data_IF_961535234864
#
_entry.id   IF_961535234864
#
_cell.length_a   1.000
_cell.length_b   1.000
_cell.length_c   1.000
_cell.angle_alpha   90.00
_cell.angle_beta   90.00
_cell.angle_gamma   90.00
#
_symmetry.space_group_name_H-M   'P 1'
#
loop_
_entity.id
_entity.type
_entity.pdbx_description
1 polymer ?
#
# COMPACT_ATOMS: atom_id res chain seq x y z
N UNK A 1 -1.63 9.10 -7.95
CA UNK A 1 -1.58 10.46 -6.78
C UNK A 1 -0.41 9.98 -5.86
N UNK A 2 -0.33 10.59 -4.94
CA UNK A 2 -0.24 10.87 -3.60
C UNK A 2 -0.35 11.50 -2.32
N UNK A 3 -0.06 11.35 -1.07
CA UNK A 3 -0.34 12.63 -0.08
C UNK A 3 -0.18 11.61 1.17
N UNK A 4 -0.64 11.94 2.30
CA UNK A 4 -1.21 11.82 3.37
C UNK A 4 -2.67 11.56 3.89
N UNK A 5 -2.70 10.38 4.39
CA UNK A 5 -4.34 9.98 4.80
C UNK A 5 -4.45 10.17 6.64
N UNK A 6 -3.97 9.13 7.33
CA UNK A 6 -3.76 8.77 8.45
C UNK A 6 -2.66 9.46 9.63
N UNK A 7 -2.78 9.51 10.25
CA UNK A 7 -1.92 10.25 11.31
C UNK A 7 -2.04 10.09 13.13
N UNK A 8 -1.21 9.89 13.28
CA UNK A 8 -0.67 10.43 14.88
C UNK A 8 0.01 10.92 15.84
N UNK A 9 -0.61 12.05 16.26
CA UNK A 9 1.04 13.00 16.87
C UNK A 9 0.91 12.97 18.16
N UNK A 10 1.72 12.73 18.87
CA UNK A 10 2.03 13.34 20.61
C UNK A 10 2.61 14.57 21.04
N UNK A 11 2.37 14.75 22.01
CA UNK A 11 3.29 16.13 22.74
C UNK A 11 3.53 15.45 23.91
N UNK A 12 3.85 15.66 24.79
CA UNK A 12 4.49 15.69 26.02
C UNK A 12 4.02 16.97 27.10
N UNK A 13 3.34 16.93 27.77
CA UNK A 13 2.45 18.25 28.69
C UNK A 13 3.22 18.16 30.09
N UNK A 14 3.45 18.91 30.93
CA UNK A 14 3.64 19.18 32.18
C UNK A 14 2.19 20.05 32.43
N UNK A 15 1.05 19.18 32.35
CA UNK A 15 -0.21 18.47 33.03
C UNK A 15 -1.04 17.32 33.46
N UNK A 16 -1.42 17.49 34.52
CA UNK A 16 -2.44 16.45 35.58
C UNK A 16 -2.78 15.34 33.88
N UNK A 17 -2.81 14.35 34.34
CA UNK A 17 -3.70 13.44 33.35
C UNK A 17 -5.47 13.40 33.95
N UNK A 18 -5.58 13.55 34.89
CA UNK A 18 -6.62 14.22 35.31
C UNK A 18 -7.66 15.13 35.08
N UNK A 19 -6.39 16.33 34.99
CA UNK A 19 -6.78 17.95 34.03
C UNK A 19 -7.66 17.51 32.71
N UNK A 20 -6.87 17.00 32.21
CA UNK A 20 -6.68 16.44 30.85
C UNK A 20 -7.79 16.56 29.95
N UNK A 21 -8.28 14.91 30.98
CA UNK A 21 -9.10 14.39 30.81
C UNK A 21 -10.53 14.80 31.02
N UNK A 22 -10.99 15.47 32.34
CA UNK A 22 -11.93 16.50 32.44
C UNK A 22 -12.46 17.27 31.22
N UNK A 23 -11.09 17.92 30.72
CA UNK A 23 -11.36 18.90 29.04
C UNK A 23 -11.58 18.33 28.24
N UNK A 24 -11.12 16.84 27.70
CA UNK A 24 -11.69 16.41 26.85
C UNK A 24 -13.11 15.87 27.21
N UNK A 25 -13.38 15.61 28.24
CA UNK A 25 -14.72 15.07 28.41
C UNK A 25 -15.78 16.30 28.16
N UNK A 26 -15.56 17.46 28.50
CA UNK A 26 -16.35 18.69 28.39
C UNK A 26 -16.14 19.33 27.01
N UNK A 27 -15.12 19.03 26.05
CA UNK A 27 -14.91 19.07 24.51
C UNK A 27 -16.08 18.48 23.91
N UNK A 28 -15.53 16.61 24.49
CA UNK A 28 -16.41 16.01 23.61
C UNK A 28 -16.75 15.00 24.78
N UNK A 29 -18.10 15.02 25.07
CA UNK A 29 -19.19 14.72 25.74
C UNK A 29 -20.04 13.06 25.63
N UNK A 30 -19.80 13.03 24.40
CA UNK A 30 -20.78 12.18 23.74
C UNK A 30 -18.67 10.82 23.52
N UNK A 31 -17.99 11.30 23.77
CA UNK A 31 -16.34 10.03 23.67
C UNK A 31 -16.60 9.21 24.67
N UNK A 32 -16.44 7.76 23.89
CA UNK A 32 -16.06 7.00 24.77
C UNK A 32 -15.08 6.42 25.55
N UNK A 33 -14.70 6.29 26.64
CA UNK A 33 -13.47 5.81 27.21
C UNK A 33 -13.25 4.23 27.16
N UNK A 34 -12.11 3.92 25.89
CA UNK A 34 -12.68 2.50 25.60
C UNK A 34 -11.72 1.70 26.81
N UNK A 35 -10.75 2.33 27.21
CA UNK A 35 -10.15 1.96 28.48
C UNK A 35 -9.46 3.30 29.71
N UNK A 36 -9.76 2.53 30.94
CA UNK A 36 -9.62 3.27 32.18
C UNK A 36 -8.66 2.51 33.25
N UNK A 37 -7.43 2.67 32.77
CA UNK A 37 -6.36 2.21 33.71
C UNK A 37 -6.10 3.75 34.28
N UNK A 38 -5.73 4.15 35.33
CA UNK A 38 -4.96 5.19 35.93
C UNK A 38 -4.42 5.73 35.08
N UNK A 39 -3.12 5.18 34.61
CA UNK A 39 -2.00 5.71 33.82
C UNK A 39 -2.24 5.60 32.25
N UNK A 40 -3.53 5.40 31.90
CA UNK A 40 -3.90 5.39 30.14
C UNK A 40 -5.65 5.64 29.91
N UNK A 41 -5.80 6.00 29.08
CA UNK A 41 -6.94 7.01 28.48
C UNK A 41 -7.15 6.66 27.15
N UNK A 42 -7.92 6.06 26.64
CA UNK A 42 -8.05 5.84 25.41
C UNK A 42 -9.95 6.57 24.69
N UNK A 43 -10.10 7.87 24.43
CA UNK A 43 -10.90 8.21 24.18
C UNK A 43 -11.01 8.36 22.63
N UNK A 44 -12.52 7.58 22.42
CA UNK A 44 -13.07 7.22 20.80
C UNK A 44 -13.95 8.79 20.41
N UNK A 45 -13.31 9.89 19.92
CA UNK A 45 -14.03 10.96 19.68
C UNK A 45 -14.88 10.95 18.10
N UNK A 46 -14.58 10.19 17.11
CA UNK A 46 -15.34 9.63 15.61
C UNK A 46 -15.73 11.31 15.53
N UNK A 47 -15.06 12.70 15.59
CA UNK A 47 -15.98 13.44 14.88
C UNK A 47 -15.17 14.34 14.30
N UNK A 48 -15.88 14.83 13.59
CA UNK A 48 -14.66 16.01 12.26
C UNK A 48 -13.36 14.87 11.84
N UNK A 49 -12.43 15.43 11.65
CA UNK A 49 -11.14 14.52 11.08
C UNK A 49 -10.18 13.81 12.65
N UNK A 50 -10.85 13.89 13.84
CA UNK A 50 -10.01 12.79 15.01
C UNK A 50 -10.62 11.82 15.02
N UNK A 51 -10.64 10.76 15.16
CA UNK A 51 -10.71 9.81 15.33
C UNK A 51 -10.69 9.22 16.96
N UNK A 52 -9.07 9.81 17.64
CA UNK A 52 -9.26 9.08 18.80
C UNK A 52 -7.97 10.20 19.43
N UNK A 53 -8.25 10.20 21.11
CA UNK A 53 -7.36 10.45 21.84
C UNK A 53 -7.02 9.66 22.69
N UNK A 54 -5.44 9.93 23.07
CA UNK A 54 -4.89 8.88 23.87
C UNK A 54 -4.39 9.76 24.99
N UNK A 55 -4.59 9.06 26.22
CA UNK A 55 -3.60 9.77 27.07
C UNK A 55 -2.72 8.96 27.89
N UNK A 56 -1.38 9.26 28.68
CA UNK A 56 -0.61 8.09 29.09
C UNK A 56 0.17 9.10 29.95
N UNK A 57 0.22 8.83 31.45
CA UNK A 57 1.08 9.23 32.06
C UNK A 57 2.93 9.05 32.05
N UNK A 58 2.86 9.57 32.91
CA UNK A 58 4.84 9.63 32.87
C UNK A 58 5.10 9.99 34.40
N UNK A 59 5.18 8.97 35.25
CA UNK A 59 4.78 8.78 36.55
C UNK A 59 5.91 9.60 36.97
N UNK A 60 7.33 9.40 36.25
CA UNK A 60 8.39 9.78 36.94
C UNK A 60 8.93 11.48 36.98
N UNK A 61 7.68 11.77 36.17
CA UNK A 61 7.82 13.45 35.30
C UNK A 61 6.73 14.47 36.17
N UNK A 62 5.56 13.81 36.46
CA UNK A 62 4.92 14.61 36.84
C UNK A 62 3.99 15.15 35.13
N UNK A 63 3.97 14.53 34.23
CA UNK A 63 3.82 14.54 32.89
C UNK A 63 2.92 13.50 32.09
N UNK A 64 2.15 14.01 31.17
CA UNK A 64 1.13 13.53 30.42
C UNK A 64 1.89 13.85 29.20
N UNK A 65 1.35 12.55 28.49
CA UNK A 65 1.53 12.04 27.00
C UNK A 65 0.25 12.69 26.31
N UNK A 66 -0.39 13.66 25.50
CA UNK A 66 -1.35 13.74 24.60
C UNK A 66 -1.37 13.03 23.48
N UNK A 67 -1.64 12.03 22.89
CA UNK A 67 -1.88 11.60 21.75
C UNK A 67 -2.81 11.57 20.60
N UNK A 68 -3.12 12.48 19.35
CA UNK A 68 -4.14 12.12 18.28
C UNK A 68 -4.03 11.75 17.38
N UNK A 69 -4.90 11.03 17.13
CA UNK A 69 -5.10 10.22 15.96
C UNK A 69 -6.40 10.46 15.07
N UNK A 70 -5.82 11.06 13.46
CA UNK A 70 -6.63 11.77 13.18
C UNK A 70 -6.11 11.42 11.76
N UNK A 71 -7.36 11.89 10.39
CA UNK A 71 -7.61 11.46 9.49
C UNK A 71 -7.17 13.19 8.44
N UNK A 72 -5.71 13.09 7.88
CA UNK A 72 -5.69 14.47 6.80
C UNK A 72 -7.06 14.95 6.07
N UNK A 73 -7.37 14.25 5.30
CA UNK A 73 -8.73 14.32 4.27
C UNK A 73 -9.68 14.96 5.01
N UNK A 74 -10.17 13.92 6.43
CA UNK A 74 -11.69 13.83 6.51
C UNK A 74 -11.61 15.41 7.19
N UNK A 75 -10.27 16.31 7.34
CA UNK A 75 -10.61 17.92 7.68
C UNK A 75 -11.74 18.61 6.68
N UNK A 76 -11.87 18.48 5.69
CA UNK A 76 -12.28 19.25 4.35
C UNK A 76 -13.41 17.99 3.73
N UNK A 77 -13.16 16.71 4.11
CA UNK A 77 -14.15 15.90 3.30
C UNK A 77 -14.86 15.36 4.37
N UNK A 78 -16.23 14.30 4.07
CA UNK A 78 -16.30 13.32 5.01
C UNK A 78 -15.92 12.12 4.48
N UNK A 79 -15.13 12.10 4.08
CA UNK A 79 -13.75 10.72 3.76
C UNK A 79 -12.47 10.80 3.57
N UNK A 80 -12.41 9.85 3.24
CA UNK A 80 -10.81 9.96 3.17
C UNK A 80 -10.62 8.67 1.73
N UNK A 81 -11.57 8.81 0.95
CA UNK A 81 -11.12 8.00 -0.54
C UNK A 81 -9.85 8.77 -1.56
N UNK A 82 -9.54 10.30 -1.02
CA UNK A 82 -8.39 10.74 -1.82
C UNK A 82 -7.65 10.79 -0.59
N UNK A 83 -6.37 10.76 -0.26
CA UNK A 83 -5.23 11.41 0.74
C UNK A 83 -4.78 12.89 0.36
N UNK A 84 -4.33 13.34 1.52
CA UNK A 84 -4.42 14.93 1.71
C UNK A 84 -2.82 15.10 0.78
N UNK A 85 -2.88 15.93 -0.57
CA UNK A 85 -1.65 16.06 -1.40
C UNK A 85 -1.18 17.39 -0.93
N UNK A 86 -2.11 18.28 -0.67
CA UNK A 86 -1.48 19.57 -0.61
C UNK A 86 -0.89 20.21 0.74
N UNK A 87 -0.03 21.01 0.40
CA UNK A 87 0.52 21.55 1.80
C UNK A 87 0.25 22.58 2.78
N UNK A 88 -0.52 23.23 1.79
CA UNK A 88 -1.54 24.39 2.56
C UNK A 88 -2.71 23.70 3.21
N UNK A 89 -2.76 23.09 2.75
CA UNK A 89 -3.94 22.45 3.54
C UNK A 89 -3.85 21.29 4.59
N UNK A 90 -2.46 20.67 4.79
CA UNK A 90 -1.79 19.94 5.71
C UNK A 90 -1.67 21.17 7.10
N UNK A 91 -0.98 22.24 6.56
CA UNK A 91 -0.56 23.01 7.80
C UNK A 91 -1.73 23.77 8.13
N UNK A 92 -3.27 23.87 7.81
CA UNK A 92 -4.04 24.36 8.38
C UNK A 92 -4.96 22.99 9.34
N UNK A 93 -4.61 21.99 8.80
CA UNK A 93 -4.83 20.63 9.77
C UNK A 93 -3.87 20.98 10.77
N UNK A 94 -2.60 20.70 10.97
CA UNK A 94 -1.89 21.05 11.68
C UNK A 94 -1.92 21.91 12.98
N UNK A 95 -2.09 23.41 11.99
CA UNK A 95 -2.48 24.32 13.16
C UNK A 95 -3.80 23.90 13.77
N UNK A 96 -5.12 23.66 13.39
CA UNK A 96 -5.89 23.03 14.14
C UNK A 96 -6.19 21.96 15.10
N UNK A 97 -4.96 21.06 14.99
CA UNK A 97 -4.48 20.47 15.55
C UNK A 97 -3.70 20.94 17.16
N UNK A 98 -2.57 22.22 16.65
CA UNK A 98 -1.82 22.57 18.18
C UNK A 98 -3.21 23.37 18.76
N UNK A 99 -4.37 23.89 18.40
CA UNK A 99 -5.40 24.47 19.10
C UNK A 99 -6.18 23.76 19.56
N UNK A 100 -6.34 22.57 19.61
CA UNK A 100 -7.04 21.81 20.05
C UNK A 100 -6.00 21.51 21.68
N UNK A 101 -4.89 20.95 21.30
CA UNK A 101 -4.18 20.54 22.21
C UNK A 101 -3.99 21.91 23.04
N UNK A 102 -3.77 23.14 22.57
CA UNK A 102 -3.40 23.86 23.43
C UNK A 102 -5.00 24.30 24.42
N UNK A 103 -6.41 24.39 24.03
CA UNK A 103 -7.32 24.13 25.02
C UNK A 103 -7.91 23.02 25.57
N UNK A 104 -6.91 22.27 25.59
CA UNK A 104 -6.89 21.21 26.48
C UNK A 104 -5.83 21.22 27.59
N UNK A 105 -4.63 22.19 27.82
CA UNK A 105 -3.97 22.52 28.85
C UNK A 105 -3.78 24.25 29.35
N UNK A 106 -3.17 24.54 30.06
CA UNK A 106 -3.22 26.01 30.69
C UNK A 106 -1.89 26.96 30.08
N UNK A 107 -0.91 26.21 28.81
CA UNK A 107 -0.15 27.29 28.88
C UNK A 107 -0.44 26.68 26.83
N UNK A 108 0.70 27.84 26.04
CA UNK A 108 0.57 27.59 24.53
C UNK A 108 2.05 26.48 24.16
N UNK A 109 1.38 25.53 23.70
CA UNK A 109 2.62 25.18 22.45
C UNK A 109 2.80 25.37 20.99
N UNK A 110 3.77 25.21 20.58
CA UNK A 110 3.98 25.20 19.32
C UNK A 110 4.12 23.95 18.50
N UNK A 111 3.68 23.86 17.42
CA UNK A 111 3.89 23.09 16.19
C UNK A 111 5.59 22.72 16.16
N UNK A 112 6.42 23.19 16.87
CA UNK A 112 7.38 22.62 16.77
C UNK A 112 7.49 21.43 18.19
N UNK A 113 6.41 21.53 18.99
CA UNK A 113 6.42 20.48 20.19
C UNK A 113 5.86 19.67 19.80
N UNK A 114 4.91 19.48 18.58
CA UNK A 114 4.23 17.92 17.97
C UNK A 114 5.15 17.49 17.98
N UNK A 115 4.99 15.97 17.58
CA UNK A 115 5.80 15.10 16.78
C UNK A 115 4.62 13.84 16.47
N UNK A 116 5.25 13.65 16.01
CA UNK A 116 4.19 12.05 14.69
C UNK A 116 4.39 10.75 15.54
N UNK A 117 3.72 10.07 15.71
CA UNK A 117 3.75 9.21 16.39
C UNK A 117 3.95 7.69 15.41
N UNK A 118 3.39 8.04 14.01
CA UNK A 118 3.25 7.64 13.11
C UNK A 118 2.32 8.65 12.15
N UNK A 119 2.80 7.84 10.80
CA UNK A 119 1.99 8.79 9.62
C UNK A 119 1.42 7.85 8.68
N UNK A 120 0.79 7.42 7.88
CA UNK A 120 0.21 6.65 6.76
C UNK A 120 0.35 7.40 5.42
N UNK A 121 1.81 7.39 4.35
CA UNK A 121 1.56 7.94 2.96
C UNK A 121 1.10 7.15 2.52
N UNK A 122 0.29 7.63 1.29
CA UNK A 122 -0.49 6.63 -0.07
C UNK A 122 -0.02 7.27 -1.26
N UNK A 123 -0.17 6.31 -1.90
CA UNK A 123 0.01 6.53 -3.21
C UNK A 123 -1.18 6.23 -3.90
N UNK A 124 -1.99 6.57 -4.79
CA UNK A 124 -3.04 5.19 -5.45
C UNK A 124 -2.89 6.00 -7.05
N UNK A 125 -3.97 4.92 -7.47
CA UNK A 125 -4.41 4.93 -8.94
C UNK A 125 -5.53 4.56 -8.90
N UNK A 126 -6.58 4.95 -10.22
CA UNK A 126 -7.34 4.36 -10.55
C UNK A 126 -7.07 3.61 -11.67
N UNK A 127 -7.88 2.46 -11.71
CA UNK A 127 -7.78 1.19 -12.51
C UNK A 127 -9.18 0.29 -12.69
N UNK A 128 -8.82 0.48 -13.89
CA UNK A 128 -10.17 -0.59 -14.36
C UNK A 128 -11.28 -1.46 -13.67
N UNK A 129 -10.27 -2.80 -14.09
CA UNK A 129 -10.82 -3.62 -12.86
C UNK A 129 -9.65 -4.04 -12.13
N UNK A 130 -9.96 -4.67 -10.91
CA UNK A 130 -8.98 -5.06 -9.81
C UNK A 130 -8.94 -6.33 -10.11
N UNK A 131 -9.36 -7.53 -10.26
CA UNK A 131 -8.70 -8.25 -10.70
C UNK A 131 -7.18 -8.41 -11.62
N UNK A 132 -7.17 -7.78 -12.60
CA UNK A 132 -6.65 -7.92 -13.55
C UNK A 132 -4.94 -6.96 -12.84
N UNK A 133 -5.24 -6.90 -11.62
CA UNK A 133 -3.15 -6.52 -11.20
C UNK A 133 -3.15 -7.71 -10.07
N UNK A 134 -4.18 -9.03 -10.07
CA UNK A 134 -3.95 -9.79 -9.61
C UNK A 134 -2.48 -10.70 -9.94
N UNK A 135 -2.03 -10.72 -11.03
CA UNK A 135 -0.37 -11.30 -11.12
C UNK A 135 0.25 -10.31 -10.27
N UNK A 136 0.46 -9.08 -10.39
CA UNK A 136 1.15 -8.23 -9.68
C UNK A 136 1.05 -8.33 -8.50
N UNK A 137 0.12 -7.87 -7.70
CA UNK A 137 -0.08 -8.23 -6.42
C UNK A 137 0.76 -9.48 -5.75
N UNK A 138 0.33 -10.59 -6.67
CA UNK A 138 0.93 -12.08 -5.98
C UNK A 138 2.19 -11.97 -6.13
N UNK A 139 2.65 -11.41 -6.93
CA UNK A 139 4.16 -11.15 -7.01
C UNK A 139 5.24 -10.16 -6.34
N UNK A 140 4.49 -9.20 -6.05
CA UNK A 140 4.83 -8.31 -5.01
C UNK A 140 4.96 -8.68 -3.45
N UNK A 141 3.27 -9.76 -3.18
CA UNK A 141 3.69 -10.18 -1.98
C UNK A 141 4.72 -11.60 -1.73
N UNK A 142 4.84 -11.93 -2.85
CA UNK A 142 5.92 -13.01 -2.95
C UNK A 142 7.57 -12.81 -2.61
N UNK A 143 7.80 -11.46 -3.75
CA UNK A 143 9.10 -10.68 -3.25
C UNK A 143 9.20 -10.30 -1.74
N UNK A 144 8.19 -9.76 -1.14
CA UNK A 144 7.71 -9.11 0.36
C UNK A 144 8.22 -10.37 0.96
N UNK A 145 7.49 -11.95 0.87
CA UNK A 145 7.31 -13.13 1.71
C UNK A 145 8.62 -13.44 1.45
N UNK A 146 9.76 -12.97 0.47
CA UNK A 146 11.30 -13.84 0.59
C UNK A 146 11.84 -13.54 0.84
N UNK A 147 11.69 -11.88 1.34
CA UNK A 147 12.66 -10.99 1.25
C UNK A 147 12.74 -10.80 2.71
N UNK A 148 11.89 -10.95 3.66
CA UNK A 148 11.34 -10.87 5.29
C UNK A 148 11.30 -11.52 5.35
N UNK A 149 11.60 -12.59 6.39
CA UNK A 149 11.35 -13.49 7.30
C UNK A 149 10.48 -13.71 8.27
N UNK A 150 10.09 -12.71 8.94
CA UNK A 150 9.47 -12.74 10.29
C UNK A 150 8.11 -11.74 10.81
N UNK A 151 7.27 -11.67 9.88
CA UNK A 151 6.14 -10.95 9.98
C UNK A 151 4.94 -10.42 9.67
N UNK A 152 4.06 -10.02 10.50
CA UNK A 152 2.71 -9.60 10.14
C UNK A 152 2.43 -9.66 9.12
N UNK A 153 1.83 -10.81 7.96
CA UNK A 153 1.33 -10.94 6.56
C UNK A 153 -0.39 -10.98 6.29
N UNK A 154 -0.97 -10.66 6.08
CA UNK A 154 -2.36 -10.92 5.42
C UNK A 154 -2.80 -10.31 4.00
N UNK A 155 -3.16 -11.51 3.10
CA UNK A 155 -3.45 -11.60 1.33
C UNK A 155 -5.24 -11.21 2.01
N UNK A 156 -5.46 -10.56 1.30
CA UNK A 156 -6.99 -10.14 0.76
C UNK A 156 -7.77 -10.90 -0.13
N UNK A 157 -8.68 -11.34 -0.11
CA UNK A 157 -9.54 -12.23 -1.39
C UNK A 157 -10.95 -11.51 -0.75
N UNK A 158 -11.84 -11.99 -2.17
CA UNK A 158 -13.08 -11.11 -2.26
C UNK A 158 -13.60 -12.55 -3.71
N UNK A 159 -15.05 -12.70 -3.12
CA UNK A 159 -15.47 -12.95 -4.34
C UNK A 159 -16.39 -13.06 -4.78
N UNK A 160 -16.42 -12.97 -6.72
CA UNK A 160 -17.94 -12.46 -7.47
C UNK A 160 -18.66 -13.61 -7.46
N UNK A 161 -19.87 -13.32 -7.16
CA UNK A 161 -20.86 -14.16 -7.08
C UNK A 161 -21.45 -14.92 -8.48
N UNK A 162 -21.26 -13.29 -8.87
CA UNK A 162 -21.74 -13.57 -10.71
C UNK A 162 -20.84 -14.57 -11.66
N UNK A 163 -19.87 -14.37 -11.17
CA UNK A 163 -18.63 -15.36 -12.17
C UNK A 163 -18.27 -16.53 -11.00
N UNK A 164 -19.09 -16.68 -9.86
CA UNK A 164 -18.16 -17.64 -8.60
C UNK A 164 -16.99 -17.86 -9.07
N UNK A 165 -16.49 -17.11 -8.71
CA UNK A 165 -14.85 -17.12 -8.41
C UNK A 165 -14.35 -16.31 -7.50
N UNK A 166 -13.00 -16.50 -6.97
CA UNK A 166 -12.27 -16.07 -6.11
C UNK A 166 -11.59 -15.08 -6.32
N UNK A 167 -11.20 -14.03 -5.63
CA UNK A 167 -10.03 -12.73 -6.65
C UNK A 167 -9.07 -12.02 -5.40
N UNK A 168 -7.89 -11.73 -5.74
CA UNK A 168 -7.53 -10.90 -5.10
C UNK A 168 -7.92 -9.32 -4.76
N UNK A 169 -7.58 -9.18 -3.70
CA UNK A 169 -7.64 -7.40 -3.31
C UNK A 169 -7.23 -6.90 -2.32
N UNK A 170 -5.75 -7.41 -2.22
CA UNK A 170 -4.98 -6.48 -1.50
C UNK A 170 -4.02 -7.98 -0.73
N UNK A 171 -3.44 -6.96 0.18
CA UNK A 171 -2.58 -7.44 1.25
C UNK A 171 -2.19 -6.38 1.92
N UNK A 172 -1.52 -6.37 3.64
CA UNK A 172 -1.31 -6.30 4.68
C UNK A 172 0.12 -6.86 4.82
N UNK A 173 0.88 -6.24 5.06
CA UNK A 173 2.59 -6.80 4.88
C UNK A 173 3.61 -5.77 5.99
N UNK A 174 4.08 -6.29 6.87
CA UNK A 174 4.94 -5.45 8.28
C UNK A 174 6.59 -5.89 7.45
N UNK A 175 7.18 -5.02 7.04
CA UNK A 175 8.40 -5.42 6.59
C UNK A 175 9.43 -5.59 7.63
N UNK A 176 9.30 -5.04 8.49
CA UNK A 176 9.90 -4.74 9.97
C UNK A 176 9.28 -4.14 11.25
N UNK A 177 9.70 -4.07 12.08
CA UNK A 177 9.04 -3.13 13.17
C UNK A 177 9.08 -1.87 12.86
N UNK A 178 7.67 -1.29 12.82
CA UNK A 178 7.83 0.41 12.45
C UNK A 178 7.58 0.61 11.48
N UNK A 179 7.25 0.03 10.41
CA UNK A 179 6.77 0.03 9.22
C UNK A 179 5.89 -0.86 8.75
N UNK A 180 4.70 -0.78 8.47
CA UNK A 180 3.67 -1.36 7.75
C UNK A 180 3.01 -1.11 6.25
N UNK A 181 2.76 -1.94 5.58
CA UNK A 181 2.69 -1.67 4.09
C UNK A 181 1.31 -2.16 3.95
N UNK A 182 0.09 -1.70 2.86
CA UNK A 182 -1.03 -1.94 3.06
C UNK A 182 -0.90 -1.87 1.40
N UNK A 183 -1.28 -2.70 0.74
CA UNK A 183 -2.18 -2.76 -0.79
C UNK A 183 -2.99 -3.33 -1.20
N UNK A 184 -4.19 -2.32 -1.22
CA UNK A 184 -5.96 -2.71 -1.37
C UNK A 184 -6.28 -1.83 -2.02
N UNK A 185 -7.32 -2.54 -2.51
CA UNK A 185 -8.71 -1.53 -3.69
C UNK A 185 -9.41 -0.33 -2.65
N UNK A 186 -9.24 0.54 -2.47
CA UNK A 186 -9.54 1.89 -1.62
C UNK A 186 -11.52 2.39 -2.14
N UNK A 187 -11.72 1.97 -3.33
CA UNK A 187 -12.73 2.58 -3.92
C UNK A 187 -13.91 0.99 -3.18
N UNK A 188 -13.41 -0.49 -3.15
CA UNK A 188 -14.33 -1.31 -2.55
C UNK A 188 -14.14 -1.13 -0.88
N UNK A 189 -12.91 -0.76 -0.42
CA UNK A 189 -13.48 -0.59 0.94
C UNK A 189 -14.12 0.45 1.35
N UNK A 190 -14.08 1.50 1.04
CA UNK A 190 -15.10 2.54 0.81
C UNK A 190 -16.69 1.98 0.69
N UNK A 191 -16.72 1.18 -0.06
CA UNK A 191 -18.19 0.77 -0.88
C UNK A 191 -18.88 -0.16 0.01
N UNK A 192 -17.75 -0.84 0.85
CA UNK A 192 -18.36 -1.86 2.18
C UNK A 192 -19.34 -0.76 3.46
N UNK A 193 -19.09 0.24 3.20
CA UNK A 193 -19.63 1.30 4.33
C UNK A 193 -21.14 1.78 4.12
N UNK A 194 -21.88 1.62 5.33
CA UNK A 194 -23.08 2.28 4.79
C UNK A 194 -23.68 3.98 5.00
N UNK A 195 -24.28 4.26 4.10
CA UNK A 195 -24.53 5.79 4.01
C UNK A 195 -23.49 6.32 3.76
N UNK A 196 -22.40 6.13 2.80
CA UNK A 196 -21.33 7.15 2.42
C UNK A 196 -21.37 6.71 1.14
N UNK A 197 -21.08 8.10 0.33
CA UNK A 197 -20.92 8.54 -1.06
C UNK A 197 -20.22 6.74 -1.82
N UNK A 198 -20.83 6.26 -3.00
CA UNK A 198 -20.51 5.26 -3.55
C UNK A 198 -19.59 5.78 -4.51
N UNK A 199 -18.35 4.78 -4.88
CA UNK A 199 -17.05 5.31 -5.50
C UNK A 199 -17.29 4.15 -6.87
N UNK A 200 -17.66 5.08 -8.13
CA UNK A 200 -17.07 3.87 -9.01
C UNK A 200 -15.70 3.67 -9.93
N UNK A 201 -15.59 2.15 -10.21
CA UNK A 201 -14.05 1.89 -10.76
C UNK A 201 -13.57 1.57 -9.45
N UNK A 202 -12.43 1.13 -9.38
CA UNK A 202 -11.28 0.30 -8.39
C UNK A 202 -10.05 1.31 -8.39
N UNK A 203 -9.95 1.71 -6.67
CA UNK A 203 -8.54 2.60 -7.04
C UNK A 203 -7.72 1.60 -6.44
N UNK A 204 -6.80 1.24 -7.00
CA UNK A 204 -5.69 0.64 -6.20
C UNK A 204 -4.95 1.60 -5.21
N UNK A 205 -5.01 1.67 -4.30
CA UNK A 205 -4.22 2.27 -2.96
C UNK A 205 -2.68 1.08 -2.55
N UNK A 206 -1.63 1.92 -2.40
CA UNK A 206 -0.71 1.67 -1.59
C UNK A 206 -0.26 2.41 -0.49
N UNK A 207 -0.57 1.60 0.74
CA UNK A 207 -0.31 2.97 1.93
C UNK A 207 1.42 2.36 2.84
N UNK A 208 1.74 3.17 2.98
CA UNK A 208 3.05 3.15 4.03
C UNK A 208 2.98 3.89 5.05
N UNK A 209 2.43 3.06 6.39
CA UNK A 209 2.36 3.61 7.71
C UNK A 209 3.84 3.26 8.35
N UNK A 210 4.21 4.57 8.52
CA UNK A 210 5.82 4.54 9.15
C UNK A 210 5.71 4.95 10.46
N UNK A 211 6.00 4.07 11.54
CA UNK A 211 6.21 5.26 13.08
C UNK A 211 7.25 5.39 13.12
N UNK A 212 7.15 6.47 14.14
CA UNK A 212 8.24 7.81 15.34
C UNK A 212 9.68 6.94 15.03
N UNK A 213 9.73 5.54 15.36
CA UNK A 213 10.75 4.98 15.43
C UNK A 213 11.28 5.20 13.56
N UNK A 214 10.98 4.89 12.95
CA UNK A 214 11.00 5.14 11.29
C UNK A 214 11.42 6.23 11.26
N UNK A 215 10.22 7.00 11.40
CA UNK A 215 10.43 8.81 10.81
C UNK A 215 11.78 9.35 11.65
N UNK A 216 12.51 9.03 12.84
CA UNK A 216 13.47 9.81 13.80
C UNK A 216 14.75 8.77 12.78
N UNK A 217 14.47 7.66 11.94
CA UNK A 217 15.70 7.43 11.42
C UNK A 217 16.06 8.23 9.73
N UNK A 218 14.76 8.33 9.70
CA UNK A 218 14.92 9.22 7.82
C UNK A 218 14.79 11.11 8.28
N UNK A 219 13.89 11.24 9.18
CA UNK A 219 13.96 13.00 9.32
C UNK A 219 14.96 13.51 10.63
N UNK A 220 15.60 14.34 10.46
CA UNK A 220 16.27 15.46 11.38
C UNK A 220 15.33 16.20 12.61
N UNK A 221 14.45 16.35 11.62
CA UNK A 221 13.51 17.07 13.00
C UNK A 221 12.34 16.21 12.53
N UNK A 222 11.69 15.80 13.92
CA UNK A 222 10.42 14.97 13.89
C UNK A 222 9.11 15.78 14.57
N UNK A 223 9.22 17.00 14.46
CA UNK A 223 8.06 17.50 14.59
C UNK A 223 7.53 18.11 13.34
N UNK A 224 6.01 17.91 13.35
CA UNK A 224 5.38 18.18 12.33
C UNK A 224 5.08 19.31 11.39
N UNK A 225 5.86 20.73 12.15
CA UNK A 225 6.23 21.77 11.10
C UNK A 225 7.05 21.18 10.38
N UNK A 226 8.37 20.67 10.66
CA UNK A 226 9.51 20.09 9.59
C UNK A 226 9.68 19.10 8.28
N UNK A 227 8.28 18.51 8.34
CA UNK A 227 8.23 17.75 7.95
C UNK A 227 6.98 17.38 6.69
N UNK A 228 7.46 18.28 5.74
CA UNK A 228 5.87 18.05 4.46
C UNK A 228 5.97 17.00 3.64
N UNK A 229 5.15 17.29 2.85
CA UNK A 229 4.49 16.21 1.97
C UNK A 229 5.56 15.52 1.16
N UNK A 230 6.45 16.76 0.49
CA UNK A 230 7.18 16.56 -0.52
C UNK A 230 8.52 16.15 0.12
N UNK A 231 8.94 16.08 1.35
CA UNK A 231 9.86 15.35 2.23
C UNK A 231 9.60 14.24 2.42
N UNK A 232 8.48 13.58 2.40
CA UNK A 232 8.02 12.28 2.84
C UNK A 232 8.00 11.42 1.86
N UNK A 233 7.74 12.17 0.84
CA UNK A 233 7.44 11.50 -0.89
C UNK A 233 9.28 11.32 -1.06
N UNK A 234 9.90 12.02 -1.14
CA UNK A 234 11.25 12.36 -1.77
C UNK A 234 12.23 10.95 -0.90
N UNK A 235 12.27 11.06 0.87
CA UNK A 235 12.17 10.09 1.42
C UNK A 235 11.97 8.66 1.11
N UNK A 236 10.19 8.59 0.68
CA UNK A 236 10.10 7.23 -0.03
C UNK A 236 10.43 6.45 -1.22
N UNK A 237 10.95 7.80 -2.04
CA UNK A 237 11.57 7.59 -3.25
C UNK A 237 12.87 7.11 -3.21
N UNK A 238 13.56 7.72 -2.37
CA UNK A 238 15.18 7.68 -2.57
C UNK A 238 15.38 6.30 -1.38
N UNK A 239 14.76 6.08 -0.53
CA UNK A 239 14.84 4.61 0.14
C UNK A 239 14.13 3.45 -0.01
N UNK A 240 12.78 3.50 0.22
CA UNK A 240 11.80 2.36 0.57
C UNK A 240 11.41 1.98 -1.03
N UNK A 241 11.06 2.96 -2.21
CA UNK A 241 10.67 2.78 -3.45
C UNK A 241 11.98 1.94 -4.20
N UNK A 242 12.84 2.50 -4.51
CA UNK A 242 14.75 1.90 -4.55
C UNK A 242 14.09 0.08 -4.47
N UNK A 243 14.15 0.08 -3.01
CA UNK A 243 13.98 -1.50 -2.42
C UNK A 243 13.03 -2.73 -2.70
N UNK A 244 12.01 -1.83 -2.76
CA UNK A 244 10.64 -2.32 -3.04
C UNK A 244 10.64 -2.70 -4.70
N UNK A 245 10.87 -1.78 -5.42
CA UNK A 245 10.93 -2.00 -7.18
C UNK A 245 12.54 -3.42 -7.15
N UNK A 246 13.00 -2.98 -6.82
CA UNK A 246 14.33 -4.03 -7.14
C UNK A 246 13.43 -5.33 -6.55
N UNK A 247 13.26 -5.76 -5.53
CA UNK A 247 12.48 -7.07 -5.26
C UNK A 247 11.59 -7.40 -6.22
N UNK A 248 10.38 -6.38 -6.70
CA UNK A 248 9.40 -7.26 -7.88
C UNK A 248 10.16 -7.58 -8.80
N UNK A 249 11.22 -6.84 -9.14
CA UNK A 249 11.89 -7.30 -10.53
C UNK A 249 13.03 -8.27 -10.60
N UNK A 250 13.60 -8.51 -9.46
CA UNK A 250 14.11 -9.88 -9.05
C UNK A 250 12.84 -10.94 -8.45
N UNK A 251 12.06 -10.88 -8.34
CA UNK A 251 10.92 -11.69 -8.45
C UNK A 251 10.01 -12.16 -9.49
N UNK A 252 10.14 -11.21 -10.60
CA UNK A 252 9.46 -11.52 -11.76
C UNK A 252 10.89 -12.12 -13.26
N UNK A 253 11.50 -11.96 -12.80
CA UNK A 253 13.04 -12.46 -13.46
C UNK A 253 13.22 -13.66 -12.96
N UNK A 254 13.51 -14.15 -11.41
CA UNK A 254 13.05 -15.49 -11.20
C UNK A 254 12.02 -16.52 -12.00
N UNK A 255 11.10 -15.80 -11.96
CA UNK A 255 9.61 -16.48 -12.51
C UNK A 255 10.36 -16.92 -13.73
N UNK A 256 10.81 -15.93 -14.46
CA UNK A 256 11.14 -16.34 -16.31
C UNK A 256 12.85 -17.71 -16.12
N UNK A 257 13.22 -17.35 -15.10
CA UNK A 257 14.21 -18.36 -15.05
C UNK A 257 13.85 -19.84 -14.78
N UNK A 258 12.82 -19.47 -13.66
CA UNK A 258 11.88 -21.06 -13.46
C UNK A 258 11.39 -21.26 -14.97
N UNK A 259 10.42 -20.47 -15.63
CA UNK A 259 9.75 -20.80 -16.69
C UNK A 259 10.92 -20.94 -17.93
N UNK A 260 11.98 -20.66 -17.60
CA UNK A 260 12.86 -21.38 -19.08
C UNK A 260 13.32 -22.70 -18.57
N UNK A 261 13.92 -22.98 -17.44
CA UNK A 261 14.16 -24.50 -17.11
C UNK A 261 13.20 -25.59 -17.56
N UNK A 262 11.93 -24.86 -17.49
CA UNK A 262 10.58 -26.23 -17.66
C UNK A 262 10.18 -26.08 -19.36
N UNK A 263 10.18 -25.16 -19.75
CA UNK A 263 10.36 -25.05 -20.89
C UNK A 263 11.72 -25.69 -22.10
N UNK A 264 12.83 -26.16 -21.79
CA UNK A 264 14.03 -26.68 -22.20
C UNK A 264 12.93 -27.71 -23.12
N UNK A 265 13.63 -28.09 -24.78
CA UNK A 265 13.67 -28.98 -24.99
C UNK A 265 11.92 -29.37 -25.41
N UNK A 266 10.60 -28.65 -25.04
CA UNK A 266 9.84 -29.13 -25.15
C UNK A 266 9.07 -29.50 -26.15
N UNK A 267 8.05 -30.28 -26.70
CA UNK A 267 7.61 -30.38 -27.73
C UNK A 267 6.31 -30.10 -27.76
N UNK A 268 5.45 -29.37 -29.27
CA UNK A 268 4.75 -29.17 -29.34
C UNK A 268 3.36 -29.46 -28.08
N UNK A 269 3.25 -31.22 -28.49
CA UNK A 269 1.98 -31.61 -27.62
C UNK A 269 2.39 -31.14 -26.17
N UNK A 270 3.45 -31.28 -25.41
CA UNK A 270 3.41 -31.04 -24.51
C UNK A 270 3.03 -29.25 -23.95
N UNK A 271 2.74 -28.72 -24.75
CA UNK A 271 2.92 -27.18 -24.28
C UNK A 271 1.66 -26.99 -23.82
N UNK A 272 0.78 -27.71 -23.87
CA UNK A 272 -0.54 -27.71 -23.08
C UNK A 272 -0.76 -28.17 -21.96
N UNK A 273 0.16 -29.06 -21.18
CA UNK A 273 0.47 -29.18 -20.53
C UNK A 273 1.32 -28.49 -19.39
N UNK A 274 2.44 -28.25 -19.87
CA UNK A 274 3.64 -27.43 -19.43
C UNK A 274 3.05 -25.77 -18.82
N UNK A 275 2.11 -25.29 -20.12
CA UNK A 275 1.53 -23.89 -19.84
C UNK A 275 0.28 -23.77 -18.19
N UNK A 276 -0.49 -25.03 -18.77
CA UNK A 276 -1.12 -25.23 -17.66
C UNK A 276 -0.72 -25.61 -15.91
N UNK A 277 0.21 -26.48 -15.75
CA UNK A 277 0.84 -26.97 -14.58
C UNK A 277 2.36 -25.82 -13.66
N UNK A 278 2.07 -24.68 -14.46
CA UNK A 278 3.24 -23.56 -14.33
C UNK A 278 2.46 -22.05 -14.59
N UNK A 279 1.21 -22.18 -14.21
CA UNK A 279 0.58 -21.27 -14.24
C UNK A 279 0.96 -20.12 -13.06
N UNK A 280 1.53 -20.78 -12.20
CA UNK A 280 1.32 -19.84 -10.70
C UNK A 280 2.85 -18.53 -11.28
N UNK A 281 3.68 -19.30 -12.43
CA UNK A 281 5.14 -18.59 -12.75
C UNK A 281 4.53 -17.90 -13.92
N UNK A 282 3.58 -17.99 -14.35
CA UNK A 282 3.37 -17.65 -15.52
C UNK A 282 2.76 -15.47 -15.16
N UNK A 283 4.03 -14.80 -15.43
CA UNK A 283 3.41 -13.22 -15.23
C UNK A 283 2.42 -12.55 -16.47
N UNK A 284 3.25 -12.70 -17.36
CA UNK A 284 2.52 -12.06 -18.90
C UNK A 284 2.83 -13.39 -20.13
N UNK A 285 1.92 -13.49 -20.90
CA UNK A 285 1.90 -14.39 -22.38
C UNK A 285 3.35 -13.58 -22.81
N UNK A 286 3.55 -12.47 -22.87
CA UNK A 286 4.54 -11.97 -23.85
C UNK A 286 5.69 -12.92 -23.38
N UNK A 287 6.01 -12.87 -22.01
CA UNK A 287 7.29 -13.80 -21.29
C UNK A 287 7.10 -15.47 -21.79
N UNK A 288 5.98 -15.90 -22.27
CA UNK A 288 6.03 -17.26 -22.30
C UNK A 288 6.10 -17.30 -23.87
N UNK A 289 5.80 -16.42 -24.69
CA UNK A 289 5.99 -16.60 -26.42
C UNK A 289 7.58 -16.08 -26.45
N UNK A 290 8.27 -15.39 -25.75
CA UNK A 290 9.29 -14.97 -26.01
C UNK A 290 10.15 -16.36 -25.44
N UNK A 291 10.20 -17.12 -24.40
CA UNK A 291 10.90 -18.27 -24.12
C UNK A 291 10.82 -19.09 -24.98
N UNK A 292 9.61 -19.28 -25.44
CA UNK A 292 8.52 -20.84 -26.17
C UNK A 292 9.59 -20.13 -27.71
N UNK A 293 9.57 -18.89 -28.57
CA UNK A 293 10.04 -18.60 -29.61
C UNK A 293 11.94 -18.75 -29.74
N UNK A 294 12.20 -17.92 -28.07
CA UNK A 294 13.60 -18.35 -28.12
C UNK A 294 14.52 -19.63 -28.09
N UNK A 295 13.60 -20.22 -27.66
CA UNK A 295 13.98 -21.62 -27.62
C UNK A 295 14.15 -22.81 -28.47
N UNK A 296 13.15 -22.20 -29.76
CA UNK A 296 12.80 -23.08 -30.73
C UNK A 296 13.64 -23.42 -32.01
N UNK A 297 14.11 -24.52 -32.02
CA UNK A 297 14.81 -24.81 -33.58
C UNK A 297 13.49 -24.80 -34.88
N UNK A 298 12.35 -24.11 -34.77
CA UNK A 298 11.49 -24.68 -35.58
C UNK A 298 11.32 -23.61 -36.45
N UNK A 299 11.01 -23.93 -37.85
CA UNK A 299 11.10 -23.16 -38.64
C UNK A 299 9.60 -21.91 -38.46
N UNK A 300 9.62 -20.66 -38.91
CA UNK A 300 8.73 -19.63 -38.61
C UNK A 300 7.03 -20.05 -38.72
N UNK A 301 6.70 -20.94 -39.22
CA UNK A 301 5.59 -21.31 -39.37
C UNK A 301 4.81 -22.21 -38.04
N UNK A 302 5.98 -22.76 -37.63
CA UNK A 302 5.79 -23.76 -36.00
C UNK A 302 6.16 -22.59 -35.32
N UNK A 303 6.41 -21.92 -35.03
CA UNK A 303 6.67 -20.81 -33.93
C UNK A 303 5.21 -20.20 -34.18
N UNK A 304 4.64 -19.67 -35.12
CA UNK A 304 3.62 -18.60 -35.24
C UNK A 304 2.32 -19.94 -34.75
N UNK A 305 2.39 -21.16 -35.46
CA UNK A 305 1.62 -22.16 -34.54
C UNK A 305 1.48 -21.97 -32.89
N UNK A 306 2.72 -22.11 -32.69
CA UNK A 306 3.01 -22.15 -31.26
C UNK A 306 2.30 -20.76 -30.14
N UNK A 307 2.99 -19.58 -30.64
CA UNK A 307 2.11 -18.39 -30.53
C UNK A 307 0.22 -18.19 -30.33
N UNK A 308 0.06 -18.72 -31.70
CA UNK A 308 -1.62 -19.20 -31.49
C UNK A 308 -1.74 -20.16 -29.94
N UNK A 309 -1.22 -21.08 -29.74
CA UNK A 309 -1.43 -22.09 -29.24
C UNK A 309 -1.09 -21.66 -27.61
N UNK A 310 -0.47 -20.98 -27.16
CA UNK A 310 -0.13 -20.67 -25.82
C UNK A 310 -1.11 -19.33 -25.41
N UNK A 311 -1.81 -18.40 -26.81
CA UNK A 311 -2.84 -17.57 -26.26
C UNK A 311 -3.77 -18.13 -26.30
N UNK A 312 -4.47 -19.47 -27.03
CA UNK A 312 -5.48 -20.09 -26.43
C UNK A 312 -5.53 -20.73 -25.15
N UNK A 313 -4.36 -21.59 -24.80
CA UNK A 313 -4.25 -22.45 -23.97
C UNK A 313 -4.78 -21.20 -22.29
N UNK A 314 -3.86 -19.92 -22.40
CA UNK A 314 -4.22 -19.05 -21.05
C UNK A 314 -5.25 -18.44 -21.43
N UNK A 315 -5.96 -17.94 -22.37
CA UNK A 315 -7.02 -17.33 -22.31
C UNK A 315 -8.09 -18.82 -21.75
N UNK A 316 -7.92 -19.70 -22.41
CA UNK A 316 -8.75 -20.76 -21.47
C UNK A 316 -8.60 -20.90 -19.92
N UNK A 317 -7.27 -21.46 -19.89
CA UNK A 317 -6.66 -21.16 -18.11
C UNK A 317 -7.66 -19.77 -17.67
N UNK A 318 -7.51 -18.47 -17.95
CA UNK A 318 -8.23 -17.61 -17.44
C UNK A 318 -9.47 -17.43 -17.46
N UNK A 319 -10.37 -18.10 -18.29
CA UNK A 319 -11.78 -18.75 -18.40
C UNK A 319 -12.02 -19.79 -16.90
N UNK A 320 -11.47 -20.14 -16.23
CA UNK A 320 -11.36 -21.34 -15.74
C UNK A 320 -10.67 -21.26 -13.86
N UNK A 321 -10.30 -20.11 -14.48
CA UNK A 321 -9.42 -19.75 -12.79
C UNK A 321 -9.82 -19.21 -11.73
N UNK A 322 -9.41 -19.83 -10.68
CA UNK A 322 -10.14 -19.12 -9.48
C UNK A 322 -8.47 -19.60 -8.27
N UNK A 323 -8.26 -17.99 -8.31
CA UNK A 323 -8.34 -17.06 -8.33
C UNK A 323 -8.08 -16.22 -9.89
N UNK A 324 -9.13 -15.47 -9.71
CA UNK A 324 -9.31 -14.53 -11.20
C UNK A 324 -8.13 -13.89 -11.80
N UNK A 325 -7.61 -14.22 -12.56
CA UNK A 325 -5.96 -13.85 -12.98
C UNK A 325 -6.52 -13.65 -14.47
N UNK A 326 -5.51 -12.12 -14.89
CA UNK A 326 -5.36 -11.84 -16.12
C UNK A 326 -3.49 -12.49 -16.46
N UNK A 327 -3.58 -13.19 -17.93
CA UNK A 327 -2.23 -13.06 -18.23
C UNK A 327 -1.72 -12.37 -19.47
N UNK A 328 -2.71 -11.30 -19.61
CA UNK A 328 -2.42 -10.31 -20.68
C UNK A 328 -2.41 -9.05 -20.00
N UNK A 329 -1.07 -8.34 -20.57
CA UNK A 329 -0.80 -6.87 -20.54
C UNK A 329 -0.38 -6.44 -19.47
N UNK A 330 0.28 -7.57 -18.35
CA UNK A 330 0.64 -7.41 -17.30
C UNK A 330 1.82 -6.65 -16.71
N UNK A 331 2.73 -6.66 -18.40
CA UNK A 331 4.13 -5.88 -18.42
C UNK A 331 3.62 -4.02 -18.26
N UNK A 332 2.20 -3.33 -19.20
CA UNK A 332 2.31 -2.46 -19.27
C UNK A 332 1.42 -2.32 -17.52
N UNK A 333 1.11 -2.99 -17.32
CA UNK A 333 0.86 -2.89 -15.59
C UNK A 333 1.61 -2.56 -14.78
N UNK A 334 2.59 -3.52 -14.89
CA UNK A 334 3.60 -3.69 -14.11
C UNK A 334 4.45 -1.59 -13.75
N UNK A 335 4.78 -1.83 -15.25
CA UNK A 335 5.18 -0.05 -15.75
C UNK A 335 4.59 0.99 -14.81
N UNK A 336 3.03 1.31 -14.83
CA UNK A 336 1.83 1.74 -13.71
C UNK A 336 2.44 1.35 -12.54
N UNK A 337 2.55 0.49 -12.15
CA UNK A 337 2.50 0.10 -10.76
C UNK A 337 3.75 0.02 -10.25
N UNK A 338 5.07 0.49 -10.83
CA UNK A 338 6.23 0.57 -10.72
C UNK A 338 6.03 2.66 -10.62
N UNK A 339 5.57 3.10 -11.48
CA UNK A 339 6.12 4.38 -11.95
C UNK A 339 4.38 5.31 -10.70
N UNK A 340 3.56 4.57 -10.31
CA UNK A 340 2.39 5.32 -9.96
C UNK A 340 2.14 5.15 -8.79
N UNK A 341 2.48 3.52 -8.27
CA UNK A 341 2.21 3.17 -6.65
C UNK A 341 3.31 2.67 -5.90
N UNK A 342 4.78 2.31 -6.17
CA UNK A 342 6.17 2.21 -5.43
C UNK A 342 6.59 3.22 -5.83
N UNK A 343 6.52 4.65 -6.74
CA UNK A 343 7.02 5.74 -7.09
C UNK A 343 8.43 5.01 -7.56
N UNK A 344 8.91 4.48 -7.99
CA UNK A 344 10.04 3.49 -8.84
C UNK A 344 10.05 4.09 -10.68
N UNK A 345 11.23 4.52 -10.78
CA UNK A 345 10.89 5.05 -12.47
C UNK A 345 11.57 3.71 -13.10
N UNK A 346 10.77 2.73 -13.94
CA UNK A 346 11.03 1.57 -14.42
C UNK A 346 10.30 1.02 -15.80
N UNK A 347 10.80 1.40 -16.94
CA UNK A 347 10.59 1.14 -18.07
C UNK A 347 10.22 -0.34 -17.85
N UNK A 348 9.45 -0.76 -18.63
CA UNK A 348 9.47 -2.51 -18.93
C UNK A 348 8.90 -2.70 -20.08
N UNK A 349 9.50 -3.58 -20.69
CA UNK A 349 9.77 -4.19 -22.20
C UNK A 349 10.15 -5.60 -21.91
N UNK A 350 9.23 -6.56 -22.91
CA UNK A 350 9.07 -7.73 -23.35
C UNK A 350 8.68 -7.97 -24.88
N UNK A 351 9.28 -8.64 -25.76
CA UNK A 351 9.08 -8.77 -26.99
C UNK A 351 10.09 -9.95 -27.59
N UNK A 352 9.78 -10.62 -28.35
CA UNK A 352 10.67 -11.71 -28.98
C UNK A 352 12.59 -11.47 -29.67
N UNK A 353 12.44 -10.17 -29.61
CA UNK A 353 13.67 -8.99 -29.79
C UNK A 353 14.62 -8.64 -28.62
N UNK A 354 13.15 -8.07 -27.89
CA UNK A 354 14.31 -7.38 -26.59
C UNK A 354 14.21 -8.29 -25.08
N UNK A 355 13.77 -9.29 -25.43
CA UNK A 355 13.35 -10.02 -24.37
C UNK A 355 12.90 -9.45 -22.83
N UNK A 356 12.50 -9.89 -22.02
CA UNK A 356 12.39 -9.59 -20.63
C UNK A 356 13.16 -8.46 -20.43
N UNK A 357 13.03 -7.24 -20.47
CA UNK A 357 13.71 -6.15 -19.88
C UNK A 357 13.52 -4.72 -19.27
N UNK A 358 14.58 -4.48 -17.68
CA UNK A 358 13.96 -3.38 -16.93
C UNK A 358 14.81 -2.09 -16.99
N UNK A 359 14.30 -0.76 -17.45
CA UNK A 359 15.01 0.10 -17.38
C UNK A 359 14.62 1.04 -16.84
N UNK A 360 15.88 0.83 -15.62
CA UNK A 360 15.85 1.75 -14.39
C UNK A 360 16.22 2.78 -14.58
N UNK A 361 15.70 4.03 -14.22
CA UNK A 361 16.01 5.46 -14.29
C UNK A 361 16.45 5.72 -12.18
N UNK A 362 18.05 5.90 -12.33
CA UNK A 362 18.63 6.48 -11.05
C UNK A 362 17.33 7.72 -10.64
#
# INVERSE_FOLDING_TARGET
MYGLDRACVFVDVQTDILYVRERIKKMFPHSFSESLSNHTNNYKIDKENINYIKLEEKKLKKMSTIKIDFSYPRFFENDNIFPLSDELKKNIVEDNLVKLINSLIDYEITEDEVRYEYFEFTTQEAVGNFYKFHNIISYFFKALTRKYDDLDKVQYYNFNQNENKFYTTGFTFQPMIGWKIRLYSKGHENNKKNNIRKVKGAILRLEHRLTKKIIKSYFEFNSIKYITIKDIKDCIQNTISQTLGKMLIEEVEKSVEVLKEKFINFRCQDLDSLIRDNLEWIFDYKIVDDIVTSSSNKCYRQVVFYRSKIKDILTHSQQRASPQRDFFSNIERLELFFANLILFNCKVKCDTKNHLAFFCKK
#
